data_IF_618564044144
#
_entry.id   IF_618564044144
#
_cell.length_a   1.000
_cell.length_b   1.000
_cell.length_c   1.000
_cell.angle_alpha   90.00
_cell.angle_beta   90.00
_cell.angle_gamma   90.00
#
_symmetry.space_group_name_H-M   'P 1'
#
loop_
_entity.id
_entity.type
_entity.pdbx_description
1 polymer ?
#
# COMPACT_ATOMS: atom_id res chain seq x y z
N UNK A 1 42.66 -14.86 -37.41
CA UNK A 1 41.73 -14.35 -35.95
C UNK A 1 40.42 -14.63 -36.55
N UNK A 2 39.85 -16.14 -36.33
CA UNK A 2 38.71 -16.61 -37.16
C UNK A 2 37.12 -16.39 -36.81
N UNK A 3 36.46 -15.57 -37.27
CA UNK A 3 35.12 -16.21 -37.17
C UNK A 3 34.19 -16.25 -36.55
N UNK A 4 33.52 -14.97 -36.25
CA UNK A 4 31.91 -15.09 -35.82
C UNK A 4 31.26 -15.60 -36.78
N UNK A 5 30.46 -17.25 -36.06
CA UNK A 5 29.04 -17.91 -36.51
C UNK A 5 28.12 -17.59 -35.95
N UNK A 6 26.94 -17.40 -36.38
CA UNK A 6 25.36 -17.08 -36.14
C UNK A 6 25.29 -18.70 -35.77
N UNK A 7 24.19 -18.46 -34.57
CA UNK A 7 22.87 -19.45 -35.27
C UNK A 7 21.41 -18.57 -33.94
N UNK A 8 20.51 -18.31 -34.47
CA UNK A 8 19.93 -18.98 -35.47
C UNK A 8 18.24 -18.52 -35.77
N UNK A 9 17.55 -19.32 -36.53
CA UNK A 9 16.35 -19.07 -36.64
C UNK A 9 15.32 -18.00 -36.73
N UNK A 10 15.24 -17.28 -38.27
CA UNK A 10 14.28 -17.74 -39.06
C UNK A 10 12.92 -18.24 -38.86
N UNK A 11 11.94 -16.56 -39.23
CA UNK A 11 10.83 -17.30 -39.71
C UNK A 11 10.09 -15.90 -40.42
N UNK A 12 10.24 -15.48 -41.55
CA UNK A 12 9.88 -14.13 -42.52
C UNK A 12 8.65 -15.55 -42.78
N UNK A 13 7.45 -14.63 -42.41
CA UNK A 13 6.14 -15.38 -43.41
C UNK A 13 5.04 -13.70 -43.84
N UNK A 14 5.47 -13.99 -44.95
CA UNK A 14 5.15 -12.89 -45.97
C UNK A 14 3.15 -13.03 -46.45
N UNK A 15 2.73 -12.38 -46.10
CA UNK A 15 1.06 -12.45 -46.72
C UNK A 15 0.52 -11.45 -46.93
N UNK A 16 0.55 -10.73 -47.64
CA UNK A 16 -0.36 -10.63 -49.18
C UNK A 16 -0.96 -8.88 -49.01
N UNK A 17 -1.04 -8.19 -50.17
CA UNK A 17 -1.25 -7.15 -50.13
C UNK A 17 -2.51 -6.88 -50.09
N UNK A 18 -2.66 -5.61 -49.91
CA UNK A 18 -4.11 -4.91 -50.86
C UNK A 18 -3.35 -2.88 -50.03
N UNK A 19 -3.64 -2.34 -51.22
CA UNK A 19 -2.70 -0.83 -51.62
C UNK A 19 -4.12 -0.44 -51.09
N UNK A 20 -4.08 0.08 -50.29
CA UNK A 20 -5.30 1.41 -49.63
C UNK A 20 -4.35 2.61 -48.82
N UNK A 21 -4.95 3.57 -49.18
CA UNK A 21 -4.35 4.64 -48.78
C UNK A 21 -4.74 4.78 -47.27
N UNK A 22 -3.72 4.48 -46.42
CA UNK A 22 -3.79 5.08 -45.07
C UNK A 22 -3.13 5.91 -44.23
N UNK A 23 -3.20 7.41 -44.45
CA UNK A 23 -2.75 8.21 -43.84
C UNK A 23 -1.99 7.71 -42.48
N UNK A 24 -0.84 7.93 -42.09
CA UNK A 24 0.05 7.88 -41.41
C UNK A 24 -0.97 8.40 -39.87
N UNK A 25 -1.56 7.74 -39.54
CA UNK A 25 -2.43 7.94 -38.22
C UNK A 25 -1.15 8.35 -37.20
N UNK A 26 -0.48 8.54 -36.09
CA UNK A 26 0.37 8.83 -35.07
C UNK A 26 -0.60 7.54 -34.07
N UNK A 27 0.61 6.67 -34.18
CA UNK A 27 0.06 5.32 -33.50
C UNK A 27 0.09 6.13 -31.47
N UNK A 28 -0.85 7.11 -31.48
CA UNK A 28 -0.89 7.65 -29.89
C UNK A 28 -0.96 6.03 -29.05
N UNK A 29 0.10 6.01 -28.81
CA UNK A 29 1.08 5.39 -27.26
C UNK A 29 -0.21 5.90 -26.72
N UNK A 30 -1.19 4.93 -26.08
CA UNK A 30 -2.11 4.61 -25.17
C UNK A 30 -1.32 4.99 -23.57
N UNK A 31 -1.13 6.20 -23.24
CA UNK A 31 -0.67 7.07 -21.77
C UNK A 31 -1.82 6.55 -21.09
N UNK A 32 -1.24 4.83 -20.94
CA UNK A 32 -1.90 4.57 -19.27
C UNK A 32 -1.58 5.29 -18.06
N UNK A 33 -2.39 6.72 -18.03
CA UNK A 33 -2.37 7.06 -16.77
C UNK A 33 -1.98 6.55 -15.65
N UNK A 34 -0.76 6.72 -14.98
CA UNK A 34 -0.16 6.06 -13.61
C UNK A 34 -0.85 6.90 -12.65
N UNK A 35 -2.06 6.59 -12.35
CA UNK A 35 -2.85 7.07 -11.22
C UNK A 35 -1.89 6.79 -9.99
N UNK A 36 -1.01 8.06 -9.76
CA UNK A 36 -0.06 8.22 -7.94
C UNK A 36 -1.15 8.18 -7.51
N UNK A 37 -0.88 7.08 -6.45
CA UNK A 37 -1.18 6.52 -4.96
C UNK A 37 -1.01 7.49 -4.27
N UNK A 38 -1.78 8.66 -3.61
CA UNK A 38 -1.58 9.56 -3.00
C UNK A 38 -1.53 9.43 -1.27
N UNK A 39 -0.95 8.88 -0.84
CA UNK A 39 -1.01 8.28 0.81
C UNK A 39 -1.20 9.65 1.68
N UNK A 40 -1.55 9.64 2.78
CA UNK A 40 -2.22 10.69 3.68
C UNK A 40 -1.70 9.61 5.02
N UNK A 41 -1.00 9.81 6.04
CA UNK A 41 -0.53 9.64 7.39
C UNK A 41 -0.82 10.32 8.92
N UNK A 42 -1.50 9.28 9.91
CA UNK A 42 -1.44 10.41 10.86
C UNK A 42 -0.01 10.38 11.32
N UNK A 43 -0.13 11.02 12.70
CA UNK A 43 1.36 11.51 13.29
C UNK A 43 1.81 10.02 13.87
N UNK A 44 3.05 10.04 14.35
CA UNK A 44 3.48 8.51 14.62
C UNK A 44 3.07 8.89 16.43
N UNK A 45 2.78 7.75 17.03
CA UNK A 45 1.88 8.35 18.26
C UNK A 45 2.36 6.36 19.10
N UNK A 46 2.93 6.64 20.34
CA UNK A 46 3.32 5.57 20.90
C UNK A 46 2.17 4.98 21.55
N UNK A 47 2.13 3.63 21.39
CA UNK A 47 1.42 2.40 21.31
C UNK A 47 1.92 1.53 21.95
N UNK A 48 1.18 0.70 23.34
CA UNK A 48 2.44 -0.38 24.23
C UNK A 48 4.26 -0.13 23.79
N UNK A 49 4.47 0.53 24.26
CA UNK A 49 5.77 0.98 24.15
C UNK A 49 6.46 0.84 22.43
N UNK A 50 5.71 0.94 21.64
CA UNK A 50 6.23 0.76 19.96
C UNK A 50 5.35 2.10 19.58
N UNK A 51 6.31 2.50 18.28
CA UNK A 51 5.91 3.66 17.80
C UNK A 51 4.60 3.02 16.66
N UNK A 52 3.93 4.15 16.16
CA UNK A 52 2.11 3.40 15.73
C UNK A 52 2.08 4.02 15.18
N UNK A 53 1.80 4.01 13.61
CA UNK A 53 0.68 5.23 12.95
C UNK A 53 -0.07 4.42 11.69
N UNK A 54 -1.12 4.82 11.47
CA UNK A 54 -2.11 4.74 10.34
C UNK A 54 -2.34 5.18 9.10
N UNK A 55 -1.97 4.92 7.85
CA UNK A 55 -1.78 5.80 6.61
C UNK A 55 -2.87 5.13 5.53
N UNK A 56 -3.28 6.11 5.24
CA UNK A 56 -4.57 5.86 4.10
C UNK A 56 -3.76 6.33 2.22
N UNK A 57 -3.57 5.36 1.81
CA UNK A 57 -3.23 5.01 0.33
C UNK A 57 -4.29 4.92 -0.60
N UNK A 58 -4.97 6.21 -1.38
CA UNK A 58 -5.48 6.27 -2.33
C UNK A 58 -4.94 6.39 -3.50
N UNK A 59 -5.77 5.31 -4.66
CA UNK A 59 -5.44 5.55 -5.69
C UNK A 59 -6.82 5.50 -6.74
N UNK A 60 -6.51 6.84 -6.86
CA UNK A 60 -7.70 6.79 -8.07
C UNK A 60 -9.39 6.98 -6.95
N UNK A 61 -9.71 5.82 -6.99
CA UNK A 61 -11.29 5.94 -6.01
C UNK A 61 -10.69 4.79 -4.75
N UNK A 62 -9.98 4.01 -5.08
CA UNK A 62 -9.62 3.06 -3.98
C UNK A 62 -8.81 3.37 -3.06
N UNK A 63 -9.54 3.11 -1.66
CA UNK A 63 -8.70 3.58 -0.62
C UNK A 63 -8.26 1.91 0.42
N UNK A 64 -7.15 2.19 0.91
CA UNK A 64 -6.37 0.92 1.19
C UNK A 64 -6.03 2.05 2.73
N UNK A 65 -6.24 0.92 3.49
CA UNK A 65 -5.47 1.19 5.03
C UNK A 65 -4.15 0.37 5.67
N UNK A 66 -3.01 1.40 5.88
CA UNK A 66 -2.10 0.85 6.61
C UNK A 66 -1.81 1.36 8.11
N UNK A 67 -1.65 0.04 8.53
CA UNK A 67 -1.17 0.04 10.34
C UNK A 67 0.69 -0.10 9.98
N UNK A 68 1.54 0.72 10.61
CA UNK A 68 2.29 0.08 10.81
C UNK A 68 2.76 0.32 12.35
N UNK A 69 3.64 -0.59 12.14
CA UNK A 69 4.67 -0.55 14.05
C UNK A 69 5.95 -0.43 13.60
N UNK A 70 6.54 0.09 14.42
CA UNK A 70 8.07 0.43 14.36
C UNK A 70 8.88 0.25 16.03
N UNK A 71 9.88 0.30 16.11
CA UNK A 71 10.39 0.90 17.58
C UNK A 71 10.79 1.95 17.79
N UNK A 72 9.97 2.15 19.47
CA UNK A 72 9.67 3.59 19.67
C UNK A 72 11.46 3.93 19.85
N UNK A 73 12.51 3.72 20.08
CA UNK A 73 13.51 4.52 19.70
C UNK A 73 15.11 3.26 19.82
N UNK A 74 15.89 3.48 19.10
CA UNK A 74 17.04 3.23 19.02
C UNK A 74 17.21 1.82 19.90
N UNK A 75 17.82 0.67 19.13
CA UNK A 75 17.67 -0.58 19.65
C UNK A 75 19.25 -0.47 20.90
N UNK A 76 18.84 -0.85 21.97
CA UNK A 76 20.33 -0.84 22.71
C UNK A 76 21.44 -2.09 22.85
N UNK A 77 22.54 -2.12 22.40
CA UNK A 77 23.13 -3.52 22.30
C UNK A 77 23.42 -4.30 23.67
N UNK A 78 22.78 -3.73 25.10
CA UNK A 78 23.16 -4.14 26.53
C UNK A 78 21.49 -4.95 26.62
N UNK A 79 20.45 -4.56 25.64
CA UNK A 79 19.35 -5.09 26.20
C UNK A 79 18.79 -4.87 24.36
N UNK A 80 18.73 -6.01 23.84
CA UNK A 80 18.59 -6.46 22.29
C UNK A 80 16.84 -6.34 22.15
N UNK A 81 16.31 -5.97 21.28
CA UNK A 81 14.45 -6.24 21.44
C UNK A 81 13.94 -7.18 21.19
N UNK A 82 13.33 -8.05 22.09
CA UNK A 82 12.83 -9.53 21.52
C UNK A 82 11.69 -9.56 20.97
N UNK A 83 12.00 -10.67 20.22
CA UNK A 83 10.38 -10.85 19.48
C UNK A 83 9.05 -10.64 20.32
N UNK A 84 8.31 -9.92 19.46
CA UNK A 84 7.04 -9.72 20.43
C UNK A 84 5.95 -10.16 19.80
N UNK A 85 4.51 -11.23 19.81
CA UNK A 85 3.56 -10.81 19.12
C UNK A 85 2.48 -9.99 19.98
N UNK A 86 2.27 -9.40 18.61
CA UNK A 86 1.13 -7.96 18.73
C UNK A 86 -0.24 -8.26 18.24
N UNK A 87 -1.25 -7.88 18.80
CA UNK A 87 -2.33 -8.49 18.27
C UNK A 87 -2.62 -6.87 17.87
N UNK A 88 -3.16 -6.83 16.70
CA UNK A 88 -3.17 -5.69 15.77
C UNK A 88 -4.92 -5.51 15.51
N UNK A 89 -5.38 -4.39 15.38
CA UNK A 89 -6.98 -4.14 14.62
C UNK A 89 -6.89 -2.68 14.16
N UNK A 90 -7.15 -2.99 12.56
CA UNK A 90 -6.93 -1.92 11.51
C UNK A 90 -8.73 -1.68 10.83
N UNK A 91 -9.31 -0.68 11.02
CA UNK A 91 -10.53 -0.33 10.55
C UNK A 91 -10.92 0.63 9.84
N UNK A 92 -11.44 0.65 9.08
CA UNK A 92 -11.67 2.01 7.80
C UNK A 92 -13.21 2.33 7.83
N UNK A 93 -13.38 3.36 7.72
CA UNK A 93 -15.04 3.96 7.58
C UNK A 93 -15.02 5.14 6.89
N UNK A 94 -15.64 5.40 6.07
CA UNK A 94 -16.20 6.79 5.59
C UNK A 94 -16.84 7.54 6.64
N UNK A 95 -16.55 9.31 6.24
CA UNK A 95 -16.95 9.43 7.56
C UNK A 95 -18.21 10.10 7.35
N UNK A 96 -19.29 9.89 7.93
CA UNK A 96 -20.81 10.24 7.55
C UNK A 96 -21.24 9.19 6.65
N UNK A 97 -20.55 7.85 6.20
CA UNK A 97 -21.05 6.90 5.15
C UNK A 97 -21.02 5.69 5.78
N UNK A 98 -20.60 4.63 4.97
CA UNK A 98 -20.64 3.06 5.18
C UNK A 98 -19.09 2.34 6.04
N UNK A 99 -19.20 1.75 6.56
CA UNK A 99 -17.58 0.82 6.85
C UNK A 99 -17.10 0.50 5.71
N UNK A 100 -15.55 0.05 5.64
CA UNK A 100 -14.55 -0.26 4.65
C UNK A 100 -14.52 -1.53 5.32
N UNK A 101 -14.72 -1.88 6.58
CA UNK A 101 -14.47 -3.33 6.67
C UNK A 101 -13.60 -3.05 8.27
N UNK A 102 -13.07 -3.83 8.99
CA UNK A 102 -12.07 -4.59 9.94
C UNK A 102 -11.36 -5.61 10.13
N UNK A 103 -10.23 -5.47 10.03
CA UNK A 103 -9.37 -6.42 10.23
C UNK A 103 -8.56 -6.86 12.00
N UNK A 104 -8.60 -7.69 12.19
CA UNK A 104 -7.74 -8.05 13.66
C UNK A 104 -7.10 -9.06 12.90
N UNK A 105 -5.69 -8.93 13.72
CA UNK A 105 -4.86 -10.17 13.13
C UNK A 105 -3.36 -10.05 14.05
N UNK A 106 -2.58 -10.89 14.41
CA UNK A 106 -1.63 -11.16 15.17
C UNK A 106 -0.26 -11.01 14.38
N UNK A 107 0.35 -10.00 14.78
CA UNK A 107 1.91 -10.24 14.13
C UNK A 107 3.09 -10.36 14.66
N UNK A 108 4.18 -10.76 14.42
CA UNK A 108 5.28 -11.16 14.86
C UNK A 108 6.47 -9.84 14.84
N UNK A 109 6.24 -9.08 15.51
CA UNK A 109 7.46 -8.12 15.35
C UNK A 109 8.93 -8.58 16.41
N UNK A 110 9.88 -8.24 14.90
CA UNK A 110 11.42 -8.60 15.41
C UNK A 110 11.96 -7.33 15.45
N UNK A 111 11.00 -6.43 16.10
CA UNK A 111 12.38 -5.47 16.00
C UNK A 111 12.65 -4.44 14.86
N UNK A 112 11.76 -5.24 13.88
CA UNK A 112 11.80 -3.72 12.68
C UNK A 112 10.46 -3.55 12.02
N UNK A 113 10.54 -2.61 11.55
CA UNK A 113 8.95 -2.05 10.62
C UNK A 113 7.95 -2.68 10.11
N UNK A 114 6.74 -3.11 10.85
CA UNK A 114 6.43 -4.38 10.42
C UNK A 114 5.07 -3.27 9.73
N UNK A 115 4.10 -3.50 8.78
CA UNK A 115 3.35 -3.00 7.83
C UNK A 115 2.12 -3.91 7.69
N UNK A 116 0.98 -3.67 8.26
CA UNK A 116 -0.65 -4.54 8.26
C UNK A 116 -1.66 -3.37 7.60
N UNK A 117 -1.73 -4.80 6.33
CA UNK A 117 -2.95 -3.99 5.27
C UNK A 117 -4.01 -4.52 5.98
N UNK A 118 -4.60 -3.57 6.47
CA UNK A 118 -6.36 -2.80 6.23
C UNK A 118 -7.11 -3.10 5.33
N UNK A 119 -8.44 -3.36 5.46
CA UNK A 119 -9.44 -3.29 4.59
C UNK A 119 -9.33 -1.95 3.44
N UNK A 120 -9.54 -2.35 2.15
CA UNK A 120 -9.80 -2.09 0.91
C UNK A 120 -11.20 -1.71 0.83
N UNK A 121 -11.55 -0.52 0.21
CA UNK A 121 -12.70 -0.42 -1.06
C UNK A 121 -12.65 0.60 -1.62
N UNK A 122 -13.51 0.76 -2.46
CA UNK A 122 -14.04 1.81 -3.28
C UNK A 122 -14.88 2.99 -2.54
N UNK A 123 -14.15 4.24 -2.91
CA UNK A 123 -15.10 5.40 -1.99
C UNK A 123 -15.01 6.75 -3.26
N UNK A 124 -16.54 7.58 -3.35
CA UNK A 124 -16.40 8.53 -3.76
C UNK A 124 -15.91 9.64 -3.49
N UNK A 125 -15.63 10.35 -4.39
CA UNK A 125 -14.69 11.48 -4.78
C UNK A 125 -15.07 12.38 -3.99
N UNK A 126 -14.23 12.88 -3.47
CA UNK A 126 -14.13 14.24 -2.19
C UNK A 126 -14.90 13.79 -0.81
N UNK A 127 -14.77 12.09 -0.94
CA UNK A 127 -15.69 11.82 0.73
C UNK A 127 -13.83 11.83 1.87
N UNK A 128 -14.42 11.65 2.72
CA UNK A 128 -13.42 11.79 3.97
C UNK A 128 -13.64 10.60 4.50
N UNK A 129 -12.37 9.42 4.99
CA UNK A 129 -12.28 7.92 5.13
C UNK A 129 -11.74 8.46 6.05
N UNK A 130 -11.77 7.94 7.66
CA UNK A 130 -11.71 7.46 8.43
C UNK A 130 -11.04 5.95 8.78
N UNK A 131 -9.85 6.15 8.84
CA UNK A 131 -8.83 4.92 9.25
C UNK A 131 -8.50 4.59 10.68
N UNK A 132 -8.84 3.55 12.03
CA UNK A 132 -8.47 3.48 13.31
C UNK A 132 -7.64 1.95 13.25
N UNK A 133 -6.03 2.44 14.05
CA UNK A 133 -5.09 1.22 13.99
C UNK A 133 -4.73 1.28 15.30
N UNK A 134 -5.34 -0.14 15.91
CA UNK A 134 -4.68 0.00 17.42
C UNK A 134 -3.99 -1.19 17.27
N UNK A 135 -2.86 -1.16 18.43
CA UNK A 135 -1.80 -1.96 18.13
C UNK A 135 -2.03 -2.59 20.26
N UNK A 136 -1.95 -3.65 20.65
CA UNK A 136 -2.00 -4.61 22.31
C UNK A 136 -0.84 -5.94 22.03
N UNK A 137 -0.54 -5.49 23.34
CA UNK A 137 0.56 -6.80 23.83
C UNK A 137 0.25 -7.38 24.87
N UNK A 138 0.45 -8.44 25.39
CA UNK A 138 0.03 -9.20 26.61
C UNK A 138 0.49 -7.87 27.43
N UNK A 139 -0.71 -7.97 28.74
CA UNK A 139 -0.32 -6.99 29.84
C UNK A 139 -0.74 -5.42 29.65
N UNK A 140 -0.99 -4.92 28.36
CA UNK A 140 -1.03 -3.21 27.57
C UNK A 140 -2.66 -3.62 26.53
N UNK A 141 -3.17 -2.68 27.34
CA UNK A 141 -4.80 -2.64 25.95
C UNK A 141 -4.13 -1.71 25.15
N UNK A 142 -4.83 -1.57 24.10
CA UNK A 142 -4.92 -0.41 23.31
C UNK A 142 -5.46 0.72 23.30
N UNK A 143 -4.92 1.54 22.31
CA UNK A 143 -4.35 2.97 22.33
C UNK A 143 -4.64 3.44 21.22
N UNK A 144 -5.74 3.50 20.39
CA UNK A 144 -5.89 3.63 18.81
C UNK A 144 -5.17 4.75 18.37
N UNK A 145 -4.76 4.86 17.70
CA UNK A 145 -4.62 5.97 16.43
C UNK A 145 -5.40 6.16 15.25
N UNK A 146 -5.84 7.64 14.71
CA UNK A 146 -6.74 7.73 13.46
C UNK A 146 -5.82 8.85 12.69
N UNK A 147 -6.20 8.41 11.48
CA UNK A 147 -6.17 9.16 10.54
C UNK A 147 -7.56 9.27 9.42
N UNK A 148 -7.72 10.65 9.18
CA UNK A 148 -8.27 11.10 8.02
C UNK A 148 -8.17 11.54 6.55
N UNK A 149 -8.15 11.10 5.57
CA UNK A 149 -8.21 11.61 4.76
C UNK A 149 -9.25 11.72 3.55
N UNK A 150 -8.93 12.59 2.96
CA UNK A 150 -10.11 13.56 1.69
C UNK A 150 -9.39 12.47 0.33
N UNK A 151 -10.64 11.79 0.01
CA UNK A 151 -10.02 11.35 -0.87
C UNK A 151 -9.98 12.50 -2.57
N UNK A 152 -9.29 12.45 -2.82
CA UNK A 152 -8.84 13.69 -4.26
C UNK A 152 -9.58 13.39 -5.48
N UNK A 153 -10.04 14.20 -6.23
CA UNK A 153 -10.42 14.23 -7.70
C UNK A 153 -9.26 14.85 -8.26
#
# INVERSE_FOLDING_TARGET
MNRRSMKGLTLLAAGMAAVGALTAAPAQAATTATTTATETCSPWSLQSGLMTQVCASITGGSVQFLGRVALAGPPTPDFPPQPQVLSTTLSGTVVGGSSLGSIAQNVNFLASTVTVNGPTGTVACGSTVSGTFGVSKFGWGPSPVTVNAVVPC
#
